data_IF_023027902107
#
_entry.id   IF_023027902107
#
_cell.length_a   1.000
_cell.length_b   1.000
_cell.length_c   1.000
_cell.angle_alpha   90.00
_cell.angle_beta   90.00
_cell.angle_gamma   90.00
#
_symmetry.space_group_name_H-M   'P 1'
#
loop_
_entity.id
_entity.type
_entity.pdbx_description
1 polymer ?
#
# COMPACT_ATOMS: atom_id res chain seq x y z
N UNK A 1 44.96 -56.86 -38.76
CA UNK A 1 44.79 -57.37 -37.40
C UNK A 1 43.88 -56.61 -36.32
N UNK A 2 42.80 -56.82 -36.02
CA UNK A 2 42.12 -56.47 -34.48
C UNK A 2 42.24 -55.01 -33.69
N UNK A 3 41.54 -54.05 -34.13
CA UNK A 3 40.19 -54.48 -33.40
C UNK A 3 39.98 -53.92 -31.96
N UNK A 4 40.38 -53.13 -31.16
CA UNK A 4 39.41 -52.30 -30.26
C UNK A 4 38.45 -53.17 -29.54
N UNK A 5 38.48 -52.72 -27.57
CA UNK A 5 37.99 -52.72 -27.10
C UNK A 5 36.95 -51.73 -26.65
N UNK A 6 36.26 -51.78 -27.06
CA UNK A 6 34.96 -51.32 -26.57
C UNK A 6 33.86 -51.96 -26.29
N UNK A 7 33.32 -51.75 -24.96
CA UNK A 7 32.05 -52.43 -24.35
C UNK A 7 31.53 -51.22 -23.57
N UNK A 8 30.39 -50.71 -24.34
CA UNK A 8 29.70 -49.95 -23.55
C UNK A 8 28.25 -50.90 -23.73
N UNK A 9 27.76 -50.71 -21.82
CA UNK A 9 26.51 -50.89 -21.77
C UNK A 9 25.91 -49.78 -21.62
N UNK A 10 25.34 -49.48 -22.23
CA UNK A 10 23.97 -48.54 -22.59
C UNK A 10 22.74 -48.96 -21.97
N UNK A 11 22.26 -48.51 -21.16
CA UNK A 11 21.01 -48.88 -20.28
C UNK A 11 19.94 -48.52 -21.43
N UNK A 12 19.11 -48.80 -22.01
CA UNK A 12 17.86 -48.36 -22.73
C UNK A 12 16.70 -48.34 -21.09
N UNK A 13 15.85 -47.12 -21.85
CA UNK A 13 14.57 -46.93 -21.20
C UNK A 13 14.09 -47.82 -19.92
N UNK A 14 13.67 -46.81 -19.08
CA UNK A 14 12.25 -46.53 -18.62
C UNK A 14 11.95 -44.65 -18.37
N UNK A 15 11.27 -44.54 -19.22
CA UNK A 15 9.92 -42.98 -18.80
C UNK A 15 9.14 -44.00 -17.59
N UNK A 16 9.46 -43.43 -16.52
CA UNK A 16 8.17 -43.61 -15.03
C UNK A 16 7.57 -41.86 -14.81
N UNK A 17 6.64 -42.01 -14.87
CA UNK A 17 5.49 -40.69 -14.92
C UNK A 17 5.88 -40.19 -13.39
N UNK A 18 6.13 -38.79 -13.59
CA UNK A 18 5.86 -37.99 -12.82
C UNK A 18 4.37 -37.80 -12.27
N UNK A 19 3.91 -38.76 -11.52
CA UNK A 19 3.02 -38.61 -10.64
C UNK A 19 2.47 -37.62 -9.39
N UNK A 20 1.68 -36.96 -9.55
CA UNK A 20 1.77 -35.42 -8.90
C UNK A 20 1.14 -35.98 -7.31
N UNK A 21 2.03 -36.36 -6.91
CA UNK A 21 2.21 -36.40 -5.42
C UNK A 21 2.74 -35.23 -4.52
N UNK A 22 2.09 -35.44 -3.00
CA UNK A 22 1.14 -34.04 -2.60
C UNK A 22 2.57 -33.47 -1.95
N UNK A 23 2.26 -32.24 -1.70
CA UNK A 23 2.77 -31.08 -0.80
C UNK A 23 4.20 -31.84 -0.32
N UNK A 24 5.44 -31.88 -0.73
CA UNK A 24 6.54 -32.09 -0.42
C UNK A 24 7.35 -30.92 1.18
N UNK A 25 6.60 -31.79 1.97
CA UNK A 25 7.10 -30.47 3.19
C UNK A 25 8.69 -30.16 2.80
N UNK A 26 8.71 -29.21 2.90
CA UNK A 26 9.83 -28.59 2.67
C UNK A 26 11.17 -28.98 3.94
N UNK A 27 12.17 -30.02 4.09
CA UNK A 27 13.00 -30.61 4.51
C UNK A 27 13.39 -29.45 4.88
N UNK A 28 14.04 -28.37 6.16
CA UNK A 28 15.03 -27.77 6.49
C UNK A 28 15.97 -27.95 5.22
N UNK A 29 16.35 -26.70 4.53
CA UNK A 29 17.06 -27.01 3.58
C UNK A 29 18.75 -26.96 4.34
N UNK A 30 19.99 -27.67 4.50
CA UNK A 30 21.19 -27.63 5.34
C UNK A 30 21.46 -26.37 5.14
N UNK A 31 21.81 -25.40 5.67
CA UNK A 31 22.58 -24.00 5.95
C UNK A 31 23.64 -24.07 4.80
N UNK A 32 23.33 -23.89 3.70
CA UNK A 32 25.01 -23.92 2.43
C UNK A 32 25.43 -22.41 2.64
N UNK A 33 26.88 -23.09 3.52
CA UNK A 33 28.13 -22.06 3.65
C UNK A 33 28.71 -21.50 2.44
N UNK A 34 28.36 -20.50 1.81
CA UNK A 34 29.51 -19.60 0.38
C UNK A 34 30.54 -18.98 1.18
N UNK A 35 31.70 -19.23 0.10
CA UNK A 35 32.87 -18.56 0.36
C UNK A 35 32.45 -17.47 -0.61
N UNK A 36 32.83 -16.38 -0.13
CA UNK A 36 33.24 -15.26 -0.92
C UNK A 36 34.22 -14.68 -0.79
N UNK A 37 35.19 -13.59 -1.82
CA UNK A 37 35.93 -12.83 -1.66
C UNK A 37 35.87 -11.38 -1.37
N UNK A 38 36.28 -11.38 -0.25
CA UNK A 38 36.48 -9.75 0.49
C UNK A 38 37.45 -8.80 0.55
N UNK A 39 37.57 -7.87 0.13
CA UNK A 39 38.70 -7.20 0.29
C UNK A 39 39.09 -6.62 1.71
N UNK A 40 40.30 -6.50 2.00
CA UNK A 40 40.71 -6.60 3.10
C UNK A 40 40.41 -5.36 4.09
N UNK A 41 40.36 -4.14 3.63
CA UNK A 41 39.40 -3.79 4.11
C UNK A 41 38.29 -3.40 4.54
N UNK A 42 37.40 -3.78 4.20
CA UNK A 42 35.81 -4.43 4.16
C UNK A 42 36.67 -5.60 5.16
N UNK A 43 37.01 -6.50 5.54
CA UNK A 43 37.20 -7.52 5.98
C UNK A 43 37.33 -6.70 7.72
N UNK A 44 38.84 -6.16 7.57
CA UNK A 44 38.96 -5.16 8.86
C UNK A 44 37.31 -4.47 9.46
N UNK A 45 36.67 -3.64 8.73
CA UNK A 45 35.60 -3.24 9.42
C UNK A 45 34.68 -3.97 9.91
N UNK A 46 34.34 -5.16 8.96
CA UNK A 46 33.27 -6.28 9.15
C UNK A 46 33.76 -6.25 10.32
N UNK A 47 35.05 -7.15 10.94
CA UNK A 47 35.46 -7.78 12.49
C UNK A 47 35.43 -6.39 13.23
N UNK A 48 35.36 -5.15 12.68
CA UNK A 48 35.36 -4.10 14.04
C UNK A 48 34.14 -4.05 14.46
N UNK A 49 33.16 -3.86 13.40
CA UNK A 49 31.88 -3.45 13.54
C UNK A 49 31.23 -5.34 14.52
N UNK A 50 31.70 -6.17 13.93
CA UNK A 50 31.26 -7.57 14.67
C UNK A 50 31.80 -7.66 16.28
N UNK A 51 32.93 -7.00 16.71
CA UNK A 51 33.41 -6.85 17.67
C UNK A 51 33.13 -5.67 18.32
N UNK A 52 32.34 -4.84 18.54
CA UNK A 52 31.71 -3.68 18.61
C UNK A 52 29.92 -4.23 19.25
N UNK A 53 29.72 -5.36 18.65
CA UNK A 53 28.14 -5.71 18.74
C UNK A 53 28.23 -6.82 19.19
N UNK A 54 29.55 -7.09 19.59
CA UNK A 54 30.23 -9.00 20.32
C UNK A 54 28.61 -9.94 19.85
N UNK A 55 29.06 -9.64 18.86
CA UNK A 55 28.38 -11.08 17.62
C UNK A 55 29.89 -10.98 16.44
N UNK A 56 29.49 -12.95 16.21
CA UNK A 56 30.24 -13.24 15.19
C UNK A 56 30.02 -12.66 13.75
N UNK A 57 30.82 -11.84 13.17
CA UNK A 57 31.25 -11.68 12.03
C UNK A 57 30.00 -12.56 10.89
N UNK A 58 29.46 -13.83 10.65
CA UNK A 58 28.75 -14.30 9.90
C UNK A 58 27.31 -14.00 10.07
N UNK A 59 27.18 -13.71 11.53
CA UNK A 59 26.06 -13.15 12.33
C UNK A 59 25.02 -11.46 11.49
N UNK A 60 26.52 -10.80 11.50
CA UNK A 60 26.38 -9.85 10.89
C UNK A 60 26.13 -9.75 9.34
N UNK A 61 27.04 -10.42 8.62
CA UNK A 61 26.62 -10.46 7.02
C UNK A 61 24.98 -10.80 6.84
N UNK A 62 25.19 -11.99 7.60
CA UNK A 62 23.79 -12.33 7.11
C UNK A 62 22.75 -11.47 7.25
N UNK A 63 22.57 -11.15 8.80
CA UNK A 63 21.41 -9.59 8.79
C UNK A 63 21.43 -8.40 8.00
N UNK A 64 22.79 -8.14 7.34
CA UNK A 64 22.84 -7.11 6.46
C UNK A 64 22.63 -7.19 5.53
N UNK A 65 22.79 -8.60 4.45
CA UNK A 65 22.39 -9.45 3.25
C UNK A 65 20.77 -9.78 3.31
N UNK A 66 20.01 -9.97 4.50
CA UNK A 66 18.95 -9.67 4.38
C UNK A 66 17.98 -8.22 4.10
N UNK A 67 18.79 -7.67 5.24
CA UNK A 67 18.05 -6.41 5.15
C UNK A 67 17.96 -5.43 4.18
N UNK A 68 19.16 -5.92 3.31
CA UNK A 68 19.31 -5.28 2.17
C UNK A 68 18.40 -6.06 0.78
N UNK A 69 18.02 -7.10 0.82
CA UNK A 69 17.08 -7.85 -0.10
C UNK A 69 16.11 -7.66 0.26
N UNK A 70 15.58 -7.27 1.52
CA UNK A 70 14.62 -7.17 2.07
C UNK A 70 13.56 -5.55 1.86
N UNK A 71 15.01 -4.86 1.85
CA UNK A 71 14.37 -3.19 1.38
C UNK A 71 14.52 -3.24 -0.03
N UNK A 72 15.41 -3.61 -1.21
CA UNK A 72 15.10 -3.63 -2.38
C UNK A 72 14.03 -4.45 -2.71
N UNK A 73 13.41 -5.23 -2.10
CA UNK A 73 12.23 -5.91 -2.95
C UNK A 73 10.73 -4.84 -2.40
N UNK A 74 10.95 -4.17 -1.28
CA UNK A 74 9.95 -3.46 -0.73
C UNK A 74 9.99 -1.78 -1.59
N UNK A 75 11.22 -1.36 -2.23
CA UNK A 75 11.36 -0.42 -3.32
C UNK A 75 10.79 -0.84 -4.31
N UNK A 76 11.16 -2.27 -4.46
CA UNK A 76 10.62 -2.90 -5.90
C UNK A 76 9.21 -2.53 -6.40
N UNK A 77 8.28 -3.45 -5.01
CA UNK A 77 7.03 -3.79 -5.26
C UNK A 77 6.01 -2.31 -4.73
N UNK A 78 6.90 -1.27 -4.51
CA UNK A 78 6.15 -0.12 -4.49
C UNK A 78 6.86 0.80 -5.58
N UNK A 79 7.75 0.49 -6.86
CA UNK A 79 7.93 1.43 -7.62
C UNK A 79 7.10 -0.10 -8.67
N UNK A 80 6.72 -0.72 -8.57
CA UNK A 80 5.51 -1.80 -9.65
C UNK A 80 4.52 -1.48 -9.47
N UNK A 81 3.94 -0.83 -8.21
CA UNK A 81 2.70 -0.37 -7.77
C UNK A 81 2.08 0.79 -8.55
N UNK A 82 3.54 2.40 -8.11
CA UNK A 82 3.55 3.34 -9.30
C UNK A 82 3.53 2.87 -10.68
N UNK A 83 4.37 2.51 -11.02
CA UNK A 83 4.05 2.19 -12.87
C UNK A 83 2.75 1.37 -13.04
N UNK A 84 2.07 0.57 -12.46
CA UNK A 84 0.62 -0.14 -12.53
C UNK A 84 -0.33 0.82 -12.86
N UNK A 85 -0.39 1.85 -11.49
CA UNK A 85 -0.90 2.92 -11.45
C UNK A 85 -1.36 4.24 -12.43
N UNK A 86 0.14 4.13 -13.12
CA UNK A 86 -0.11 4.45 -14.41
C UNK A 86 -0.39 3.97 -15.43
N UNK A 87 -0.07 3.20 -16.14
CA UNK A 87 -0.04 2.31 -16.90
C UNK A 87 -1.96 1.71 -16.93
N UNK A 88 -2.63 1.96 -15.53
CA UNK A 88 -4.05 1.86 -15.61
C UNK A 88 -4.70 3.07 -16.17
N UNK A 89 -4.05 4.07 -15.38
CA UNK A 89 -4.66 5.68 -15.77
C UNK A 89 -4.35 5.77 -17.40
N UNK A 90 -3.39 5.31 -18.06
CA UNK A 90 -3.30 5.67 -19.55
C UNK A 90 -4.46 4.51 -20.05
N UNK A 91 -4.44 3.48 -19.46
CA UNK A 91 -5.52 2.46 -19.97
C UNK A 91 -6.91 3.38 -20.26
N UNK A 92 -7.33 3.68 -19.24
CA UNK A 92 -8.30 4.43 -18.82
C UNK A 92 -8.55 5.52 -20.21
N UNK A 93 -7.45 6.22 -19.95
CA UNK A 93 -7.74 7.46 -20.77
C UNK A 93 -7.73 6.90 -22.41
N UNK A 94 -6.78 5.96 -22.78
CA UNK A 94 -7.05 5.79 -24.25
C UNK A 94 -8.17 4.86 -24.80
N UNK A 95 -9.17 4.20 -23.35
CA UNK A 95 -10.24 3.35 -23.74
C UNK A 95 -11.25 4.73 -23.40
N UNK A 96 -10.99 5.87 -23.13
CA UNK A 96 -12.13 6.87 -23.52
C UNK A 96 -12.01 7.86 -24.83
N UNK A 97 -10.77 7.56 -24.92
CA UNK A 97 -10.63 8.16 -26.33
C UNK A 97 -10.70 7.50 -27.74
N UNK A 98 -11.30 5.61 -27.41
CA UNK A 98 -11.49 5.02 -28.28
C UNK A 98 -12.90 4.93 -28.13
N UNK A 99 -13.59 5.15 -26.98
CA UNK A 99 -15.29 5.26 -27.14
C UNK A 99 -15.75 6.94 -27.80
N UNK A 100 -14.86 8.08 -27.27
CA UNK A 100 -15.57 9.10 -28.17
C UNK A 100 -14.97 9.00 -29.43
N UNK A 101 -13.82 8.17 -30.33
CA UNK A 101 -13.74 8.31 -31.66
C UNK A 101 -14.58 7.02 -32.35
N UNK A 102 -14.94 5.94 -31.53
CA UNK A 102 -16.31 5.26 -32.04
C UNK A 102 -18.00 5.77 -31.76
N UNK A 103 -17.93 7.09 -31.32
CA UNK A 103 -19.44 7.14 -30.94
C UNK A 103 -19.79 8.05 -32.13
N UNK A 104 -20.20 8.20 -33.49
CA UNK A 104 -20.98 8.83 -34.15
C UNK A 104 -22.39 8.85 -33.91
N UNK A 105 -22.74 10.05 -33.03
CA UNK A 105 -24.03 10.27 -32.06
C UNK A 105 -25.29 10.26 -33.08
N UNK A 106 -26.37 9.28 -33.21
CA UNK A 106 -27.35 9.38 -33.00
C UNK A 106 -28.32 9.91 -32.12
N UNK A 107 -29.04 10.46 -32.31
CA UNK A 107 -29.95 10.88 -30.87
C UNK A 107 -31.30 10.25 -30.89
N UNK A 108 -31.28 9.41 -30.30
CA UNK A 108 -32.79 8.79 -30.04
C UNK A 108 -33.14 8.01 -28.73
N UNK A 109 -33.92 9.42 -28.02
CA UNK A 109 -34.83 8.82 -26.94
C UNK A 109 -34.45 8.08 -25.85
N UNK A 110 -34.86 8.72 -24.52
CA UNK A 110 -34.75 8.64 -23.37
C UNK A 110 -36.44 7.64 -23.45
N UNK A 111 -36.15 6.14 -22.64
CA UNK A 111 -36.72 5.97 -21.75
C UNK A 111 -36.83 5.68 -20.27
N UNK A 112 -36.97 5.98 -19.34
CA UNK A 112 -37.14 4.94 -18.07
C UNK A 112 -36.08 5.13 -17.32
N UNK A 113 -36.48 5.61 -16.08
CA UNK A 113 -35.46 5.20 -14.83
C UNK A 113 -35.00 3.87 -14.39
N UNK A 114 -34.14 3.48 -13.87
CA UNK A 114 -33.94 2.53 -12.82
C UNK A 114 -33.54 3.48 -11.39
N UNK A 115 -34.80 3.13 -10.63
CA UNK A 115 -34.67 3.35 -9.21
C UNK A 115 -33.57 3.58 -8.90
N UNK A 116 -33.59 4.82 -7.76
CA UNK A 116 -32.79 5.01 -7.17
C UNK A 116 -32.09 4.26 -5.75
N UNK A 117 -31.47 3.06 -5.99
CA UNK A 117 -31.16 2.28 -5.13
C UNK A 117 -30.48 3.42 -4.01
N UNK A 118 -30.82 3.27 -2.91
CA UNK A 118 -30.55 4.23 -1.94
C UNK A 118 -28.59 3.82 -1.43
N UNK A 119 -28.14 3.95 -2.15
CA UNK A 119 -26.52 3.80 -1.76
C UNK A 119 -26.82 4.51 -0.59
N UNK A 120 -27.01 3.49 0.90
CA UNK A 120 -26.93 3.77 2.03
C UNK A 120 -25.12 5.51 2.27
N UNK A 121 -25.98 6.30 2.67
CA UNK A 121 -24.46 7.16 3.14
C UNK A 121 -23.32 6.82 3.34
N UNK A 122 -23.10 5.67 4.01
CA UNK A 122 -22.22 5.22 4.79
C UNK A 122 -20.92 3.83 3.48
N UNK A 123 -22.19 3.70 2.53
CA UNK A 123 -21.14 2.78 1.57
C UNK A 123 -19.75 3.08 1.26
N UNK A 124 -19.82 4.71 0.64
CA UNK A 124 -18.03 4.66 0.84
C UNK A 124 -17.66 4.86 2.14
N UNK A 125 -17.91 4.26 3.15
CA UNK A 125 -16.84 4.72 4.24
C UNK A 125 -17.11 3.09 4.84
N UNK A 126 -17.83 1.70 4.41
CA UNK A 126 -17.63 0.80 4.34
C UNK A 126 -16.11 0.28 4.36
N UNK A 127 -15.44 -0.75 5.40
CA UNK A 127 -13.80 -0.73 5.60
C UNK A 127 -12.65 0.14 5.53
N UNK A 128 -13.34 1.44 5.79
CA UNK A 128 -12.16 2.74 6.81
C UNK A 128 -12.07 1.54 8.01
N UNK A 129 -10.69 1.97 8.24
CA UNK A 129 -10.33 0.81 9.73
C UNK A 129 -9.81 2.56 10.12
N UNK A 130 -9.83 3.73 9.81
CA UNK A 130 -9.05 5.09 10.61
C UNK A 130 -8.78 5.91 9.33
N UNK A 131 -8.90 7.08 9.67
CA UNK A 131 -8.63 8.33 8.78
C UNK A 131 -7.23 9.21 9.64
N UNK A 132 -5.99 9.43 8.23
CA UNK A 132 -5.09 10.50 7.76
C UNK A 132 -5.50 11.77 8.17
N UNK A 133 -5.00 12.62 8.74
CA UNK A 133 -5.19 13.89 8.47
C UNK A 133 -3.84 14.71 7.26
N UNK A 134 -4.70 15.14 6.49
CA UNK A 134 -3.56 15.71 4.90
C UNK A 134 -4.11 17.35 4.81
N UNK A 135 -3.38 18.05 4.01
CA UNK A 135 -3.61 18.85 3.11
C UNK A 135 -3.69 18.75 1.64
N UNK A 136 -4.73 19.69 1.26
CA UNK A 136 -5.27 19.24 -0.16
C UNK A 136 -4.55 20.20 -1.53
N UNK A 137 -3.39 19.37 -2.23
CA UNK A 137 -2.63 19.90 -3.26
C UNK A 137 -3.83 20.45 -4.50
N UNK A 138 -5.02 19.88 -4.49
CA UNK A 138 -5.81 20.14 -5.82
C UNK A 138 -6.92 20.18 -5.43
N UNK A 139 -7.91 20.89 -5.65
CA UNK A 139 -9.21 20.40 -5.39
C UNK A 139 -9.75 18.96 -5.33
N UNK A 140 -10.66 18.69 -4.53
CA UNK A 140 -10.93 17.10 -4.28
C UNK A 140 -12.38 17.30 -4.05
N UNK A 141 -13.20 15.94 -4.36
CA UNK A 141 -14.40 15.94 -3.62
C UNK A 141 -14.64 15.00 -2.66
N UNK A 142 -15.11 15.63 -1.77
CA UNK A 142 -15.36 14.55 -0.50
C UNK A 142 -16.32 13.73 -0.70
N UNK A 143 -15.67 12.44 -0.61
CA UNK A 143 -16.55 10.72 -0.52
C UNK A 143 -17.70 10.87 0.37
N UNK A 144 -18.43 11.38 1.34
CA UNK A 144 -19.60 11.44 2.10
C UNK A 144 -20.58 12.21 1.22
N UNK A 145 -20.47 13.59 1.60
CA UNK A 145 -21.07 14.99 1.32
C UNK A 145 -21.34 15.63 -0.60
N UNK A 146 -20.13 14.95 -1.05
CA UNK A 146 -20.12 15.67 -2.92
C UNK A 146 -19.31 16.90 -2.85
N UNK A 147 -19.04 17.26 -1.49
CA UNK A 147 -18.52 19.02 -1.87
C UNK A 147 -17.35 19.15 -1.65
N UNK A 148 -16.96 20.26 -2.80
CA UNK A 148 -15.53 20.52 -3.26
C UNK A 148 -14.66 21.24 -2.42
N UNK A 149 -13.81 20.50 -1.96
CA UNK A 149 -12.68 20.59 -1.31
C UNK A 149 -11.79 21.27 -1.67
N UNK A 150 -11.16 22.85 -1.15
CA UNK A 150 -10.18 23.49 -1.80
C UNK A 150 -9.29 23.09 -1.86
N UNK A 151 -7.94 23.52 -2.83
CA UNK A 151 -6.20 23.70 -2.35
C UNK A 151 -6.25 24.09 -1.03
N UNK A 152 -5.60 23.63 -0.24
CA UNK A 152 -4.96 24.21 1.18
C UNK A 152 -6.07 23.98 2.22
N UNK A 153 -7.00 23.00 2.18
CA UNK A 153 -8.09 22.64 3.24
C UNK A 153 -7.15 21.58 4.20
N UNK A 154 -7.97 21.62 4.62
CA UNK A 154 -7.70 19.99 6.20
C UNK A 154 -8.85 19.33 5.37
N UNK A 155 -8.14 17.89 5.42
CA UNK A 155 -9.12 16.81 4.62
C UNK A 155 -8.98 15.74 5.46
N UNK A 156 -9.21 14.53 5.85
CA UNK A 156 -9.38 13.05 6.02
C UNK A 156 -9.24 12.19 4.80
N UNK A 157 -7.67 11.52 5.11
CA UNK A 157 -8.00 10.05 3.78
C UNK A 157 -8.19 9.28 4.66
N UNK A 158 -9.15 8.39 4.67
CA UNK A 158 -9.68 7.16 4.93
C UNK A 158 -8.57 5.97 4.13
N UNK A 159 -8.03 5.38 5.41
CA UNK A 159 -7.63 4.04 5.52
C UNK A 159 -8.12 2.68 5.71
N UNK A 160 -7.79 1.55 5.46
CA UNK A 160 -8.53 0.59 5.17
C UNK A 160 -7.53 -0.56 5.24
N UNK A 161 -7.99 -1.84 5.74
CA UNK A 161 -7.52 -2.84 6.44
C UNK A 161 -7.04 -4.22 4.61
N UNK A 162 -7.93 -3.97 3.84
CA UNK A 162 -7.68 -4.59 2.50
C UNK A 162 -6.92 -3.49 1.33
N UNK A 163 -5.92 -3.58 1.16
CA UNK A 163 -5.57 -2.92 -0.14
C UNK A 163 -6.19 -2.88 -1.51
N UNK A 164 -6.65 -1.88 -2.11
CA UNK A 164 -7.47 -2.31 -3.61
C UNK A 164 -8.58 -1.60 -3.66
N UNK A 165 -9.53 -1.17 -2.17
CA UNK A 165 -10.39 -0.03 -2.71
C UNK A 165 -10.25 1.09 -3.32
N UNK A 166 -11.25 1.98 -3.30
CA UNK A 166 -11.45 3.30 -3.70
C UNK A 166 -10.67 4.14 -2.50
N UNK A 167 -9.89 4.96 -2.74
CA UNK A 167 -9.09 5.83 -1.70
C UNK A 167 -10.70 6.82 -1.46
N UNK A 168 -10.56 7.02 -0.05
CA UNK A 168 -11.90 8.30 0.16
C UNK A 168 -11.24 9.29 0.76
N UNK A 169 -11.20 10.83 0.45
CA UNK A 169 -10.97 12.33 0.69
C UNK A 169 -12.48 11.92 1.79
N UNK A 170 -12.17 12.64 2.73
CA UNK A 170 -13.46 13.62 3.62
C UNK A 170 -13.16 14.81 3.91
N UNK A 171 -14.20 15.64 4.34
CA UNK A 171 -14.09 17.07 4.82
C UNK A 171 -14.01 16.65 6.14
N UNK A 172 -13.37 18.04 7.00
CA UNK A 172 -13.43 17.99 8.27
C UNK A 172 -14.78 17.76 9.14
N UNK A 173 -15.39 18.45 8.45
CA UNK A 173 -17.13 18.32 8.61
C UNK A 173 -17.97 17.41 8.50
N UNK A 174 -17.45 16.20 7.55
CA UNK A 174 -17.75 14.90 7.68
C UNK A 174 -17.21 13.76 7.79
N UNK A 175 -16.23 14.66 9.01
CA UNK A 175 -16.01 13.28 10.00
C UNK A 175 -16.89 12.96 11.33
N UNK A 176 -16.89 11.38 10.79
CA UNK A 176 -17.78 10.60 12.44
C UNK A 176 -17.38 10.59 13.42
N UNK A 177 -17.29 12.07 13.78
CA UNK A 177 -16.76 12.60 15.48
C UNK A 177 -17.88 11.53 16.75
N UNK A 178 -16.55 10.91 17.35
CA UNK A 178 -16.93 9.94 18.14
C UNK A 178 -18.23 10.59 19.26
N UNK A 179 -19.71 9.90 19.54
CA UNK A 179 -20.30 10.36 21.00
C UNK A 179 -19.75 11.25 22.04
N UNK A 180 -18.00 10.84 22.35
CA UNK A 180 -17.67 11.38 23.16
C UNK A 180 -17.20 12.71 23.05
N UNK A 181 -16.58 12.66 21.70
CA UNK A 181 -16.41 14.36 21.41
C UNK A 181 -17.35 15.09 21.24
N UNK A 182 -18.68 14.63 20.83
CA UNK A 182 -19.87 15.55 20.92
C UNK A 182 -20.52 16.51 21.76
N UNK A 183 -20.40 15.17 22.75
CA UNK A 183 -20.46 15.94 24.66
C UNK A 183 -18.94 16.86 24.82
N UNK A 184 -18.33 16.88 24.29
CA UNK A 184 -17.05 17.86 25.48
C UNK A 184 -16.95 18.96 24.03
N UNK A 185 -17.49 19.00 22.80
CA UNK A 185 -18.12 20.10 22.05
C UNK A 185 -19.39 20.95 22.63
N UNK A 186 -20.04 20.13 23.19
CA UNK A 186 -21.48 21.32 23.70
C UNK A 186 -21.09 22.01 25.02
N UNK A 187 -20.18 21.53 25.71
CA UNK A 187 -19.60 21.93 26.87
C UNK A 187 -18.92 22.79 26.71
N UNK A 188 -17.86 23.04 25.75
CA UNK A 188 -17.29 24.45 25.34
C UNK A 188 -18.01 25.93 24.48
N UNK A 189 -18.95 25.47 23.86
CA UNK A 189 -20.08 26.62 23.32
C UNK A 189 -21.24 26.82 24.50
N UNK A 190 -20.85 26.43 26.04
CA UNK A 190 -22.46 26.72 26.73
C UNK A 190 -21.74 28.14 27.83
N UNK A 191 -20.22 28.84 27.67
CA UNK A 191 -19.64 29.18 28.53
C UNK A 191 -20.22 30.94 28.21
N UNK A 192 -20.61 31.74 28.84
CA UNK A 192 -21.48 33.16 28.62
C UNK A 192 -19.88 33.70 29.29
N UNK A 193 -19.61 35.19 28.55
CA UNK A 193 -18.51 36.39 28.27
C UNK A 193 -18.74 36.76 29.93
N UNK A 194 -18.37 36.57 30.85
CA UNK A 194 -17.87 37.03 32.26
C UNK A 194 -17.61 38.36 32.08
N UNK A 195 -18.81 39.69 31.80
CA UNK A 195 -18.83 40.89 32.12
C UNK A 195 -17.61 41.06 32.75
N UNK A 196 -16.81 42.65 32.40
CA UNK A 196 -16.12 43.18 33.04
C UNK A 196 -16.52 44.45 34.15
N UNK A 197 -16.39 43.81 35.22
CA UNK A 197 -16.83 45.22 36.47
C UNK A 197 -16.18 46.25 36.41
N UNK A 198 -16.91 47.20 36.18
CA UNK A 198 -16.18 48.77 36.03
C UNK A 198 -15.89 49.20 37.84
N UNK A 199 -14.59 48.72 37.88
CA UNK A 199 -14.28 49.72 39.23
C UNK A 199 -13.96 50.97 39.12
N UNK A 200 -14.75 51.96 39.38
CA UNK A 200 -14.40 53.36 39.42
C UNK A 200 -14.25 53.48 40.90
N UNK A 201 -13.09 53.83 40.95
CA UNK A 201 -12.44 54.55 42.05
C UNK A 201 -12.93 56.19 41.61
N UNK A 202 -13.66 56.57 42.79
CA UNK A 202 -13.90 58.69 43.14
C UNK A 202 -14.50 57.88 44.89
N UNK A 203 -13.79 58.15 46.00
CA UNK A 203 -13.30 59.68 46.13
C UNK A 203 -12.80 59.55 47.73
#
# INVERSE_FOLDING_TARGET
MIQKDDKPATNDDELAANDEGPAAQQRPRKERVLHTRVPVVLEQELKRLAGSLRVPVSNVVRTILEDAVDTIDSVGQLAEGELRGVAERLSRHRGRLRKSAGSKPKPESVPADPEPREASPLAPLAGLVGYQPLLLARDERCGLCGRILSVGQEAYLGIREVAGGPQVIIGRECLPTSAAQQAAQQTAEQSPPTEPTKEQDHE
#
